data_IF_143748013399
#
_entry.id   IF_143748013399
#
_cell.length_a   1.000
_cell.length_b   1.000
_cell.length_c   1.000
_cell.angle_alpha   90.00
_cell.angle_beta   90.00
_cell.angle_gamma   90.00
#
_symmetry.space_group_name_H-M   'P 1'
#
loop_
_entity.id
_entity.type
_entity.pdbx_description
1 polymer ?
#
# COMPACT_ATOMS: atom_id res chain seq x y z
N UNK A 1 -34.54 -4.24 -31.23
CA UNK A 1 -35.03 -4.59 -30.16
C UNK A 1 -33.12 -4.54 -29.19
N UNK A 2 -32.45 -3.29 -29.32
CA UNK A 2 -31.07 -3.56 -28.52
C UNK A 2 -30.55 -2.73 -28.23
N UNK A 3 -30.94 -1.52 -28.17
CA UNK A 3 -30.89 -0.24 -27.18
C UNK A 3 -31.35 0.04 -25.54
N UNK A 4 -32.35 -0.57 -25.16
CA UNK A 4 -32.70 -0.82 -24.03
C UNK A 4 -31.62 -1.33 -23.16
N UNK A 5 -30.79 -2.77 -23.67
CA UNK A 5 -29.91 -3.33 -22.93
C UNK A 5 -28.69 -2.84 -22.72
N UNK A 6 -28.62 -1.42 -22.99
CA UNK A 6 -27.11 -0.34 -22.97
C UNK A 6 -27.31 0.31 -21.55
N UNK A 7 -28.34 0.69 -21.49
CA UNK A 7 -28.28 1.54 -20.36
C UNK A 7 -28.78 1.37 -19.10
N UNK A 8 -29.05 -0.02 -18.58
CA UNK A 8 -28.58 -1.51 -17.47
C UNK A 8 -27.70 -1.69 -17.13
N UNK A 9 -26.83 -1.34 -18.37
CA UNK A 9 -25.24 -1.91 -17.79
C UNK A 9 -24.04 -0.70 -17.26
N UNK A 10 -25.19 0.80 -17.48
CA UNK A 10 -24.07 1.71 -17.12
C UNK A 10 -24.56 2.09 -15.76
N UNK A 11 -25.63 1.71 -15.18
CA UNK A 11 -26.14 1.85 -13.52
C UNK A 11 -25.44 0.85 -13.17
N UNK A 12 -25.48 -0.35 -13.39
CA UNK A 12 -24.64 -1.22 -12.18
C UNK A 12 -23.60 -0.95 -12.08
N UNK A 13 -22.70 -0.57 -13.03
CA UNK A 13 -21.08 -0.24 -13.09
C UNK A 13 -21.33 0.92 -12.35
N UNK A 14 -21.72 1.95 -12.08
CA UNK A 14 -22.22 3.06 -11.39
C UNK A 14 -22.18 2.68 -9.91
N UNK A 15 -22.94 1.64 -9.51
CA UNK A 15 -22.87 1.34 -7.88
C UNK A 15 -22.15 0.60 -7.55
N UNK A 16 -21.27 -0.42 -8.38
CA UNK A 16 -20.34 -1.22 -7.90
C UNK A 16 -18.93 -0.30 -7.98
N UNK A 17 -19.04 0.81 -8.40
CA UNK A 17 -17.80 1.91 -8.39
C UNK A 17 -18.06 2.51 -6.83
N UNK A 18 -18.62 2.91 -6.24
CA UNK A 18 -19.06 3.87 -5.06
C UNK A 18 -18.76 2.76 -3.86
N UNK A 19 -18.59 1.21 -3.79
CA UNK A 19 -18.04 0.22 -2.68
C UNK A 19 -16.57 0.42 -2.89
N UNK A 20 -15.62 0.85 -3.60
CA UNK A 20 -14.67 0.82 -3.65
C UNK A 20 -13.55 1.98 -2.92
N UNK A 21 -14.39 2.77 -2.40
CA UNK A 21 -13.99 3.97 -1.49
C UNK A 21 -13.33 4.10 -0.24
N UNK A 22 -14.05 2.80 0.16
CA UNK A 22 -14.18 2.81 1.60
C UNK A 22 -13.62 2.10 2.82
N UNK A 23 -12.29 1.34 1.89
CA UNK A 23 -11.25 0.32 2.24
C UNK A 23 -9.33 0.57 1.86
N UNK A 24 -9.44 2.24 2.00
CA UNK A 24 -8.48 2.81 2.48
C UNK A 24 -8.00 2.87 3.97
N UNK A 25 -8.37 1.49 4.82
CA UNK A 25 -8.63 1.81 6.06
C UNK A 25 -7.11 1.24 6.36
N UNK A 26 -6.20 2.32 6.98
CA UNK A 26 -5.24 2.56 7.34
C UNK A 26 -4.68 1.95 8.03
N UNK A 27 -5.24 0.52 8.34
CA UNK A 27 -4.76 -0.45 9.15
C UNK A 27 -2.88 -1.11 8.67
N UNK A 28 -2.01 0.19 9.05
CA UNK A 28 -0.81 0.05 9.20
C UNK A 28 -0.82 -1.36 10.08
N UNK A 29 -0.67 -2.53 9.17
CA UNK A 29 -0.96 -3.92 9.93
C UNK A 29 0.63 -4.20 10.80
N UNK A 30 0.79 -3.75 12.40
CA UNK A 30 2.10 -3.90 12.77
C UNK A 30 1.89 -5.51 12.94
N UNK A 31 2.76 -6.07 12.32
CA UNK A 31 3.19 -7.26 12.84
C UNK A 31 4.71 -7.17 13.82
N UNK A 32 4.69 -6.93 15.16
CA UNK A 32 5.25 -6.45 16.04
C UNK A 32 6.38 -7.23 15.68
N UNK A 33 8.07 -6.83 15.92
CA UNK A 33 9.12 -7.19 15.50
C UNK A 33 9.62 -7.43 17.05
N UNK A 34 10.35 -8.65 16.81
CA UNK A 34 11.34 -8.58 18.41
C UNK A 34 11.52 -7.22 18.11
N UNK A 35 11.49 -6.60 19.88
CA UNK A 35 12.21 -5.65 20.02
C UNK A 35 13.58 -4.94 19.67
N UNK A 36 14.33 -5.43 18.79
CA UNK A 36 15.59 -5.77 18.79
C UNK A 36 16.30 -4.56 17.76
N UNK A 37 17.27 -3.22 18.18
CA UNK A 37 18.17 -2.87 17.53
C UNK A 37 17.64 -1.52 16.48
N UNK A 38 16.57 -1.61 16.27
CA UNK A 38 16.05 -0.21 15.44
C UNK A 38 16.64 -0.54 13.70
N UNK A 39 16.81 -1.63 13.58
CA UNK A 39 16.89 -1.68 12.10
C UNK A 39 15.59 -2.52 11.42
N UNK A 40 15.71 -2.86 9.96
CA UNK A 40 14.63 -2.46 9.01
C UNK A 40 14.66 -4.03 8.99
N UNK A 41 13.53 -5.21 9.08
CA UNK A 41 13.26 -6.23 8.59
C UNK A 41 13.26 -7.13 7.48
N UNK A 42 13.83 -7.84 6.84
CA UNK A 42 13.57 -7.82 5.31
C UNK A 42 13.18 -9.26 5.32
N UNK A 43 12.45 -9.81 4.82
CA UNK A 43 11.93 -11.16 4.87
C UNK A 43 11.60 -11.88 2.88
N UNK A 44 12.43 -13.20 3.17
CA UNK A 44 11.53 -13.74 1.58
C UNK A 44 10.84 -15.04 2.58
N UNK A 45 10.12 -15.02 1.87
CA UNK A 45 8.79 -16.04 2.28
C UNK A 45 8.73 -17.05 1.13
N UNK A 46 8.66 -18.23 1.36
CA UNK A 46 8.53 -18.93 -0.07
C UNK A 46 8.45 -20.45 0.48
N UNK A 47 8.28 -21.22 -0.54
CA UNK A 47 8.01 -23.03 -0.55
C UNK A 47 9.86 -23.47 -1.04
N UNK A 48 9.99 -24.23 0.05
CA UNK A 48 11.11 -25.34 -0.55
C UNK A 48 11.36 -26.31 -1.27
N UNK A 49 12.07 -25.69 -2.87
CA UNK A 49 12.37 -26.17 -3.59
C UNK A 49 11.34 -25.34 -4.97
N UNK A 50 10.70 -24.20 -4.62
CA UNK A 50 10.07 -23.32 -5.69
C UNK A 50 11.40 -22.63 -5.96
N UNK A 51 11.17 -22.71 -7.65
CA UNK A 51 12.52 -22.41 -8.20
C UNK A 51 12.31 -20.79 -8.67
N UNK A 52 11.51 -19.92 -8.12
CA UNK A 52 11.27 -18.47 -8.19
C UNK A 52 11.56 -18.11 -6.59
N UNK A 53 11.63 -18.67 -6.02
CA UNK A 53 12.04 -18.46 -4.03
C UNK A 53 13.32 -18.70 -3.74
N UNK A 54 14.21 -20.09 -5.03
CA UNK A 54 15.33 -20.11 -4.65
C UNK A 54 15.91 -19.25 -5.75
N UNK A 55 15.52 -18.90 -6.77
CA UNK A 55 16.26 -17.85 -7.68
C UNK A 55 16.36 -16.59 -6.81
N UNK A 56 14.86 -15.89 -6.24
CA UNK A 56 15.08 -14.72 -5.12
C UNK A 56 16.40 -15.10 -4.21
N UNK A 57 16.51 -15.87 -3.70
CA UNK A 57 17.71 -16.23 -2.66
C UNK A 57 18.78 -15.69 -3.22
N UNK A 58 18.91 -16.65 -4.25
CA UNK A 58 20.45 -16.72 -5.29
C UNK A 58 20.31 -15.13 -5.68
N UNK A 59 19.54 -14.68 -5.54
CA UNK A 59 20.47 -13.09 -5.97
C UNK A 59 21.22 -12.48 -4.84
N UNK A 60 20.60 -12.49 -3.38
CA UNK A 60 21.05 -11.83 -2.27
C UNK A 60 22.31 -12.87 -1.78
N UNK A 61 22.70 -13.90 -2.19
CA UNK A 61 24.02 -14.55 -2.14
C UNK A 61 24.95 -14.28 -2.99
N UNK A 62 24.72 -14.50 -4.33
CA UNK A 62 25.69 -13.79 -5.62
C UNK A 62 25.80 -12.86 -5.72
N UNK A 63 25.31 -11.66 -5.60
CA UNK A 63 25.37 -10.08 -5.92
C UNK A 63 26.03 -9.33 -4.57
N UNK A 64 26.95 -8.84 -4.89
CA UNK A 64 27.57 -8.21 -3.27
C UNK A 64 26.95 -7.03 -3.45
N UNK A 65 25.92 -6.06 -4.27
CA UNK A 65 25.45 -4.93 -3.53
C UNK A 65 23.85 -5.25 -2.80
N UNK A 66 23.59 -6.46 -3.57
CA UNK A 66 22.20 -7.17 -2.56
C UNK A 66 23.12 -7.82 -0.84
N UNK A 67 23.98 -8.28 -1.44
CA UNK A 67 24.96 -8.87 -0.06
C UNK A 67 25.07 -7.49 0.65
N UNK A 68 25.40 -6.28 0.51
CA UNK A 68 25.92 -5.11 1.47
C UNK A 68 24.27 -5.02 2.08
N UNK A 69 23.18 -4.69 1.09
CA UNK A 69 21.71 -4.14 1.72
C UNK A 69 21.68 -5.77 2.47
N UNK A 70 21.79 -6.70 2.72
CA UNK A 70 21.71 -7.83 3.00
C UNK A 70 22.46 -7.66 4.85
N UNK A 71 23.60 -7.50 4.92
CA UNK A 71 24.51 -6.63 5.54
C UNK A 71 23.60 -5.37 6.99
N UNK A 72 22.64 -4.89 6.15
CA UNK A 72 22.36 -3.67 7.22
C UNK A 72 20.82 -4.05 7.68
N UNK A 73 20.16 -5.34 7.07
CA UNK A 73 18.83 -5.01 7.50
C UNK A 73 19.16 -6.89 8.33
N UNK A 74 18.32 -6.86 8.87
CA UNK A 74 17.50 -8.28 9.75
C UNK A 74 17.00 -8.86 8.65
N UNK A 75 17.96 -9.91 8.23
CA UNK A 75 17.25 -10.39 6.93
C UNK A 75 16.58 -12.09 7.34
N UNK A 76 15.76 -12.39 7.39
CA UNK A 76 15.02 -13.66 7.68
C UNK A 76 14.50 -14.23 6.22
N UNK A 77 14.65 -15.43 6.27
CA UNK A 77 14.53 -16.47 4.92
C UNK A 77 13.21 -16.95 6.15
N UNK A 78 11.91 -17.51 5.25
CA UNK A 78 10.87 -18.34 5.63
C UNK A 78 10.20 -19.00 4.97
N UNK A 79 10.33 -20.62 5.28
CA UNK A 79 9.70 -21.64 4.34
C UNK A 79 8.50 -21.27 4.96
N UNK A 80 7.62 -21.37 4.00
CA UNK A 80 5.70 -21.82 4.17
C UNK A 80 5.47 -23.19 5.23
N UNK A 81 6.53 -23.80 4.95
CA UNK A 81 6.15 -25.55 6.08
C UNK A 81 6.25 -24.86 7.31
N UNK A 82 6.64 -23.63 7.62
CA UNK A 82 7.38 -23.44 9.45
C UNK A 82 5.83 -23.22 10.22
N UNK A 83 6.18 -23.08 11.41
CA UNK A 83 5.18 -22.35 12.44
C UNK A 83 5.09 -21.21 12.45
N UNK A 84 6.49 -20.48 12.14
CA UNK A 84 6.55 -19.08 11.70
C UNK A 84 5.90 -18.56 10.64
N UNK A 85 5.43 -19.07 9.82
CA UNK A 85 5.32 -18.84 8.72
C UNK A 85 3.78 -18.81 8.70
N UNK A 86 3.29 -19.82 9.69
CA UNK A 86 1.48 -19.82 9.84
C UNK A 86 1.31 -19.11 10.78
N UNK A 87 2.01 -18.82 11.81
CA UNK A 87 1.73 -17.50 12.83
C UNK A 87 1.96 -16.19 12.33
N UNK A 88 2.56 -15.99 11.42
CA UNK A 88 2.77 -14.18 11.51
C UNK A 88 3.34 -14.01 9.58
N UNK A 89 3.09 -15.18 8.71
CA UNK A 89 3.20 -14.74 7.36
C UNK A 89 2.06 -15.26 7.17
N UNK A 90 1.70 -16.12 7.01
CA UNK A 90 -0.03 -16.82 6.03
C UNK A 90 -1.15 -15.74 6.08
N UNK A 91 -1.77 -15.36 7.61
CA UNK A 91 -2.54 -14.08 7.20
C UNK A 91 -2.51 -13.21 6.44
N UNK A 92 -1.46 -12.83 5.76
CA UNK A 92 -1.02 -11.35 5.55
C UNK A 92 -0.15 -11.65 4.18
N UNK A 93 0.14 -12.64 3.39
CA UNK A 93 0.93 -12.79 2.47
C UNK A 93 -0.06 -13.16 1.54
N UNK A 94 0.02 -12.07 0.41
CA UNK A 94 -1.02 -11.78 -0.67
C UNK A 94 -0.36 -13.43 -1.56
N UNK A 95 0.76 -14.32 -1.87
CA UNK A 95 1.07 -15.58 -2.76
C UNK A 95 2.12 -15.43 -2.16
N UNK A 96 3.54 -16.67 -2.79
CA UNK A 96 4.45 -17.05 -2.98
C UNK A 96 5.03 -17.49 -4.04
N UNK A 97 6.41 -17.22 -4.25
CA UNK A 97 7.45 -16.41 -3.11
C UNK A 97 6.52 -14.73 -2.96
N UNK A 98 7.71 -14.42 -1.76
CA UNK A 98 6.95 -12.79 -1.08
C UNK A 98 8.26 -12.68 -0.53
N UNK A 99 8.72 -11.02 -1.28
CA UNK A 99 9.30 -10.19 -0.54
C UNK A 99 9.01 -9.19 0.34
N UNK A 100 9.40 -9.15 1.20
CA UNK A 100 8.86 -7.98 2.14
C UNK A 100 10.36 -7.28 3.01
N UNK A 101 10.05 -6.17 3.23
CA UNK A 101 11.12 -4.94 3.63
C UNK A 101 9.76 -4.01 4.91
N UNK A 102 10.15 -4.64 6.27
CA UNK A 102 9.46 -3.74 7.18
C UNK A 102 10.35 -3.08 8.32
N UNK A 103 9.67 -1.92 8.86
CA UNK A 103 10.68 -1.00 9.53
C UNK A 103 10.91 -1.40 10.93
N UNK A 104 11.91 -1.13 11.80
CA UNK A 104 11.63 -1.63 12.87
C UNK A 104 10.85 -1.54 14.07
N UNK A 105 9.54 -0.60 13.66
CA UNK A 105 8.02 -0.61 14.15
C UNK A 105 7.12 -1.44 14.20
N UNK A 106 7.40 -2.14 13.03
CA UNK A 106 6.79 -3.23 12.37
C UNK A 106 5.56 -2.87 11.33
N UNK A 107 5.99 -1.46 10.43
CA UNK A 107 5.17 -1.36 9.42
C UNK A 107 5.96 -1.74 8.12
N UNK A 108 5.27 -2.27 7.44
CA UNK A 108 5.53 -2.59 5.96
C UNK A 108 5.64 -2.04 4.74
N UNK A 109 6.65 -1.24 4.49
CA UNK A 109 6.81 -0.19 3.53
C UNK A 109 7.26 -0.87 2.11
N UNK A 110 7.54 -2.11 2.08
CA UNK A 110 7.25 -2.49 0.74
C UNK A 110 7.44 -4.21 0.59
N UNK A 111 6.37 -4.57 -0.27
CA UNK A 111 6.23 -6.28 -0.44
C UNK A 111 5.96 -6.26 -2.06
N UNK A 112 6.23 -7.43 -2.57
CA UNK A 112 6.05 -8.13 -3.79
C UNK A 112 5.68 -9.61 -3.26
N UNK A 113 4.95 -9.68 -4.28
CA UNK A 113 4.52 -11.74 -3.87
C UNK A 113 4.07 -12.13 -5.54
N UNK A 114 4.46 -13.62 -5.85
CA UNK A 114 4.34 -14.12 -6.66
C UNK A 114 5.10 -13.76 -8.37
N UNK A 115 4.23 -13.68 -9.25
CA UNK A 115 5.16 -12.89 -10.17
C UNK A 115 5.47 -11.80 -9.89
N UNK A 116 5.02 -10.99 -9.18
CA UNK A 116 5.48 -9.66 -9.05
C UNK A 116 6.98 -9.59 -8.40
N UNK A 117 7.56 -10.63 -8.11
CA UNK A 117 8.90 -10.56 -7.20
C UNK A 117 9.74 -10.12 -8.51
N UNK A 118 10.70 -8.95 -8.13
CA UNK A 118 11.91 -9.15 -9.19
C UNK A 118 12.25 -10.30 -9.73
N UNK A 119 12.94 -10.78 -10.74
CA UNK A 119 13.27 -11.58 -11.09
C UNK A 119 15.40 -11.58 -11.63
N UNK A 120 15.46 -10.30 -11.36
CA UNK A 120 16.84 -9.45 -11.83
C UNK A 120 17.88 -8.91 -10.56
N UNK A 121 19.05 -8.76 -11.01
CA UNK A 121 19.21 -7.91 -9.45
C UNK A 121 19.18 -6.22 -9.75
N UNK A 122 18.75 -6.09 -10.96
CA UNK A 122 19.17 -4.38 -11.11
C UNK A 122 17.29 -3.89 -10.38
N UNK A 123 16.41 -4.88 -11.15
CA UNK A 123 14.97 -4.61 -10.43
C UNK A 123 14.56 -4.44 -9.43
N UNK A 124 15.15 -5.56 -8.50
CA UNK A 124 15.63 -5.71 -7.33
C UNK A 124 15.76 -4.54 -6.40
N UNK A 125 17.24 -4.27 -6.72
CA UNK A 125 17.91 -2.92 -6.18
C UNK A 125 17.43 -1.64 -6.27
N UNK A 126 16.84 -1.29 -7.75
CA UNK A 126 15.93 -0.16 -8.12
C UNK A 126 14.99 -0.31 -6.97
N UNK A 127 13.98 -1.45 -6.54
CA UNK A 127 12.55 -1.67 -5.84
C UNK A 127 13.08 -1.00 -4.74
N UNK A 128 14.10 -1.68 -4.37
CA UNK A 128 14.35 -1.88 -2.52
C UNK A 128 15.07 0.02 -2.60
N UNK A 129 16.01 0.38 -3.23
CA UNK A 129 16.26 1.68 -2.89
C UNK A 129 14.57 2.50 -3.49
N UNK A 130 13.78 2.49 -3.86
CA UNK A 130 12.67 3.25 -3.95
C UNK A 130 12.10 3.83 -2.50
N UNK A 131 11.60 1.88 -2.39
CA UNK A 131 11.32 1.80 -0.97
C UNK A 131 11.77 2.37 0.42
N UNK A 132 12.74 2.51 0.08
CA UNK A 132 14.01 3.01 1.35
C UNK A 132 13.66 4.23 1.02
N UNK A 133 13.28 5.35 0.13
CA UNK A 133 13.10 6.43 -0.14
C UNK A 133 12.00 7.09 0.20
N UNK A 134 10.76 6.21 -0.09
CA UNK A 134 9.49 6.59 0.00
C UNK A 134 9.02 6.60 1.56
N UNK A 135 9.57 5.72 2.08
CA UNK A 135 9.13 5.34 4.05
C UNK A 135 9.34 6.68 4.78
N UNK A 136 10.09 7.75 3.97
CA UNK A 136 10.48 8.71 4.70
C UNK A 136 12.14 8.18 5.61
N UNK A 137 12.20 6.79 5.50
CA UNK A 137 13.40 6.29 6.30
C UNK A 137 14.97 6.88 5.98
N UNK A 138 14.88 7.41 4.86
CA UNK A 138 16.17 8.19 4.70
C UNK A 138 17.25 8.81 5.28
N UNK A 139 16.64 9.60 7.29
CA UNK A 139 17.20 10.13 8.38
C UNK A 139 17.45 8.67 9.51
N UNK A 140 16.60 7.46 9.53
CA UNK A 140 16.72 7.29 10.17
C UNK A 140 17.17 5.46 9.76
N UNK A 141 17.38 4.52 8.72
CA UNK A 141 17.98 3.62 8.76
C UNK A 141 18.00 3.70 6.92
N UNK A 142 19.19 3.96 6.26
CA UNK A 142 19.20 3.54 4.44
C UNK A 142 20.02 2.31 4.76
N UNK A 143 19.68 1.08 4.52
CA UNK A 143 20.66 -0.17 4.70
C UNK A 143 21.49 -0.16 3.43
N UNK A 144 21.98 0.62 2.95
CA UNK A 144 22.63 0.91 1.82
C UNK A 144 24.06 1.79 2.67
N UNK A 145 23.63 2.77 3.68
CA UNK A 145 24.78 3.60 4.51
C UNK A 145 24.43 3.29 6.12
N UNK A 146 25.59 2.79 6.57
CA UNK A 146 25.62 2.51 7.84
C UNK A 146 24.60 3.43 9.19
N UNK A 147 23.77 2.82 9.12
CA UNK A 147 22.64 4.13 10.45
C UNK A 147 23.38 4.35 11.03
N UNK A 148 23.50 5.95 11.55
CA UNK A 148 24.07 7.12 12.52
C UNK A 148 23.20 5.44 13.67
N UNK A 149 24.27 5.81 14.32
CA UNK A 149 23.62 5.01 15.57
C UNK A 149 23.25 6.63 16.89
N UNK A 150 22.31 6.44 16.96
CA UNK A 150 21.37 7.26 17.60
C UNK A 150 21.74 7.94 18.82
N UNK A 151 22.02 9.19 19.22
CA UNK A 151 22.39 9.67 20.39
C UNK A 151 21.70 8.72 21.71
N UNK A 152 22.32 8.29 22.53
CA UNK A 152 22.27 7.45 23.56
C UNK A 152 21.05 8.30 24.08
N UNK A 153 19.49 7.67 24.15
CA UNK A 153 18.21 8.41 24.98
C UNK A 153 19.65 9.68 26.59
N UNK A 154 19.33 10.63 26.33
CA UNK A 154 19.59 11.48 27.66
C UNK A 154 19.42 11.04 28.85
N UNK A 155 19.99 10.53 29.27
CA UNK A 155 19.44 10.08 31.05
C UNK A 155 18.44 11.30 31.42
N UNK A 156 17.58 10.86 31.72
CA UNK A 156 16.45 12.22 32.30
C UNK A 156 16.96 12.82 33.44
N UNK A 157 17.43 14.12 33.54
CA UNK A 157 17.83 15.09 34.25
C UNK A 157 16.72 14.83 35.38
N UNK A 158 17.00 15.13 36.39
CA UNK A 158 15.89 15.63 37.34
C UNK A 158 15.29 16.47 37.53
N UNK A 159 13.60 16.49 37.15
CA UNK A 159 12.86 17.16 36.94
C UNK A 159 12.80 17.99 38.33
N UNK A 160 13.27 19.42 38.15
CA UNK A 160 12.78 20.30 38.61
C UNK A 160 11.48 20.16 38.94
N UNK A 161 11.23 20.11 40.54
CA UNK A 161 9.56 20.08 40.69
C UNK A 161 8.66 20.75 40.18
N UNK A 162 7.35 20.80 39.57
CA UNK A 162 6.60 21.45 38.53
C UNK A 162 6.09 22.50 38.91
N UNK A 163 6.12 23.68 38.82
CA UNK A 163 5.52 24.72 39.37
C UNK A 163 4.11 24.67 38.79
N UNK A 164 3.10 24.50 39.73
CA UNK A 164 1.82 24.29 39.19
C UNK A 164 0.96 25.76 38.97
N UNK A 165 0.89 25.71 37.61
CA UNK A 165 0.56 26.80 36.48
C UNK A 165 -1.19 26.33 36.60
N UNK A 166 -2.16 27.01 37.15
CA UNK A 166 -3.16 27.01 37.00
C UNK A 166 -3.90 26.40 35.30
N UNK A 167 -4.94 25.24 35.60
CA UNK A 167 -5.33 24.16 34.44
C UNK A 167 -6.18 25.31 33.65
N UNK A 168 -5.96 26.05 31.94
CA UNK A 168 -6.50 26.58 31.25
C UNK A 168 -6.88 25.43 30.86
N UNK A 169 -8.58 24.92 30.61
CA UNK A 169 -9.26 24.57 30.07
C UNK A 169 -8.79 24.39 28.48
N UNK A 170 -8.45 23.62 27.65
CA UNK A 170 -7.92 23.98 25.96
C UNK A 170 -9.90 23.21 25.19
N UNK A 171 -9.88 24.30 24.79
CA UNK A 171 -11.31 24.30 24.62
C UNK A 171 -10.71 23.59 23.10
N UNK A 172 -11.67 21.94 22.67
CA UNK A 172 -11.07 21.58 21.65
C UNK A 172 -12.13 21.86 20.57
N UNK A 173 -11.42 22.68 19.25
CA UNK A 173 -12.77 23.30 18.43
C UNK A 173 -12.74 21.81 17.41
N UNK A 174 -13.91 21.24 17.54
CA UNK A 174 -14.20 19.90 16.82
C UNK A 174 -14.54 20.35 15.06
N UNK A 175 -14.16 20.83 14.52
CA UNK A 175 -14.79 21.09 12.88
C UNK A 175 -15.54 20.30 12.08
N UNK A 176 -16.89 19.92 12.48
CA UNK A 176 -18.08 19.12 12.21
C UNK A 176 -17.98 19.38 10.56
N UNK A 177 -17.24 19.62 9.67
CA UNK A 177 -17.44 20.00 8.88
C UNK A 177 -17.11 18.86 7.25
N UNK A 178 -17.11 17.79 7.97
CA UNK A 178 -16.87 16.78 7.28
C UNK A 178 -18.04 15.94 6.11
N UNK A 179 -19.18 16.46 6.93
CA UNK A 179 -20.64 15.93 5.99
C UNK A 179 -20.67 16.64 5.45
N UNK A 180 -20.68 17.72 5.33
CA UNK A 180 -20.96 18.92 3.89
C UNK A 180 -20.23 18.53 2.76
N UNK A 181 -19.18 18.53 2.77
CA UNK A 181 -18.57 18.08 1.43
C UNK A 181 -18.29 16.20 0.83
N UNK A 182 -19.18 15.33 1.94
CA UNK A 182 -19.82 14.43 1.10
C UNK A 182 -21.41 14.89 0.38
N UNK A 183 -21.90 15.52 0.90
CA UNK A 183 -23.30 15.89 0.62
C UNK A 183 -23.66 16.30 -0.49
N UNK A 184 -22.22 17.23 -0.84
CA UNK A 184 -21.91 18.55 -2.17
C UNK A 184 -21.21 17.46 -3.10
N UNK A 185 -20.53 16.76 -2.90
CA UNK A 185 -20.13 15.53 -3.90
C UNK A 185 -21.41 14.71 -4.20
N UNK A 186 -22.06 14.52 -3.49
CA UNK A 186 -23.45 13.44 -4.19
C UNK A 186 -24.51 14.29 -4.83
N UNK A 187 -24.54 15.57 -4.40
CA UNK A 187 -25.46 16.47 -5.66
C UNK A 187 -25.06 16.37 -6.73
N UNK A 188 -23.56 16.58 -7.30
CA UNK A 188 -22.85 16.90 -7.92
C UNK A 188 -23.61 15.88 -8.95
N UNK A 189 -22.85 14.35 -8.72
CA UNK A 189 -23.43 13.26 -9.29
C UNK A 189 -25.29 13.22 -9.44
N UNK A 190 -25.82 13.48 -8.83
CA UNK A 190 -27.41 13.53 -9.36
C UNK A 190 -27.35 14.18 -10.87
N UNK A 191 -27.05 15.89 -10.26
CA UNK A 191 -27.49 17.02 -10.74
C UNK A 191 -27.08 16.15 -12.18
N UNK A 192 -26.11 16.20 -12.63
CA UNK A 192 -25.03 14.96 -13.99
C UNK A 192 -25.78 14.41 -14.70
N UNK A 193 -26.60 13.08 -13.87
CA UNK A 193 -27.01 12.00 -14.60
C UNK A 193 -28.50 12.96 -15.07
N UNK A 194 -29.74 13.85 -14.35
CA UNK A 194 -30.58 13.76 -14.49
C UNK A 194 -30.45 14.77 -15.77
N UNK A 195 -29.06 15.80 -16.24
CA UNK A 195 -28.81 16.70 -16.87
C UNK A 195 -28.72 16.11 -18.31
N UNK A 196 -27.93 15.02 -18.12
CA UNK A 196 -27.56 13.87 -19.55
C UNK A 196 -28.95 13.99 -20.15
N UNK A 197 -29.98 12.85 -19.10
CA UNK A 197 -31.54 12.35 -19.61
C UNK A 197 -32.34 13.69 -20.45
N UNK A 198 -31.84 14.79 -19.75
CA UNK A 198 -33.25 15.89 -20.73
C UNK A 198 -31.93 16.47 -21.45
N UNK A 199 -30.77 16.57 -21.67
CA UNK A 199 -30.34 16.97 -23.38
C UNK A 199 -30.95 16.07 -24.19
N UNK A 200 -30.67 14.06 -24.28
CA UNK A 200 -31.04 13.52 -24.76
C UNK A 200 -32.28 13.30 -25.82
N UNK A 201 -33.45 13.74 -24.39
CA UNK A 201 -34.60 14.15 -24.89
C UNK A 201 -34.83 15.66 -25.74
N UNK A 202 -34.90 16.23 -25.36
CA UNK A 202 -34.39 17.69 -26.33
C UNK A 202 -34.19 17.78 -27.74
N UNK A 203 -32.84 16.51 -27.49
CA UNK A 203 -32.03 16.60 -29.54
C UNK A 203 -32.02 15.29 -29.68
N UNK A 204 -33.58 14.54 -30.16
CA UNK A 204 -33.60 13.25 -30.16
C UNK A 204 -32.88 13.40 -31.82
N UNK A 205 -31.45 12.56 -31.93
CA UNK A 205 -30.29 12.43 -32.83
C UNK A 205 -31.56 11.98 -34.20
N UNK A 206 -31.88 12.97 -35.22
CA UNK A 206 -32.44 12.04 -36.40
C UNK A 206 -31.76 10.75 -37.25
N UNK A 207 -32.48 9.80 -37.36
CA UNK A 207 -31.68 8.74 -36.96
C UNK A 207 -31.40 8.27 -38.75
N UNK A 208 -30.27 8.91 -39.27
CA UNK A 208 -29.49 8.73 -40.37
C UNK A 208 -30.25 7.28 -40.87
N UNK A 209 -30.91 7.50 -42.41
CA UNK A 209 -31.50 6.39 -42.95
C UNK A 209 -29.74 5.80 -43.59
N UNK A 210 -29.06 4.63 -42.65
CA UNK A 210 -28.01 3.68 -43.01
C UNK A 210 -28.19 2.96 -44.20
N UNK A 211 -27.69 3.56 -45.17
CA UNK A 211 -27.55 2.92 -46.72
C UNK A 211 -27.07 1.84 -46.73
N UNK A 212 -27.87 0.59 -46.32
CA UNK A 212 -27.25 -0.95 -46.46
C UNK A 212 -27.60 -1.06 -48.11
N UNK A 213 -27.66 -0.49 -48.88
CA UNK A 213 -27.58 -1.26 -50.62
C UNK A 213 -26.15 -1.25 -51.12
N UNK A 214 -26.44 -2.59 -51.67
CA UNK A 214 -24.99 -2.64 -52.87
C UNK A 214 -23.83 -3.74 -51.77
N UNK A 215 -24.13 -5.15 -51.58
CA UNK A 215 -23.29 -6.09 -52.31
C UNK A 215 -23.56 -7.87 -51.95
N UNK A 216 -23.80 -7.95 -53.35
CA UNK A 216 -24.39 -8.95 -53.41
C UNK A 216 -25.87 -9.30 -53.11
#
# INVERSE_FOLDING_TARGET
MKKTFMLYGICIISILTLWSVAAYGDTQERVAPPADSGKMHFSIVGEKGDSQYENVKSLFYSNEDLAAFRKGVYFHEVESGTAIYRERYQPNVSGLPTIRLQLPDGVVVYERAGANVPSSVLAMKLELEFACAVGDVSWRCNPWKRCRPQPAPVEPQPEEPPVIEPFVPIEQEQSDNSWLLTLAICLSCVAGAVGGVVYEWKHPKKKGKSSWQLLF
#
